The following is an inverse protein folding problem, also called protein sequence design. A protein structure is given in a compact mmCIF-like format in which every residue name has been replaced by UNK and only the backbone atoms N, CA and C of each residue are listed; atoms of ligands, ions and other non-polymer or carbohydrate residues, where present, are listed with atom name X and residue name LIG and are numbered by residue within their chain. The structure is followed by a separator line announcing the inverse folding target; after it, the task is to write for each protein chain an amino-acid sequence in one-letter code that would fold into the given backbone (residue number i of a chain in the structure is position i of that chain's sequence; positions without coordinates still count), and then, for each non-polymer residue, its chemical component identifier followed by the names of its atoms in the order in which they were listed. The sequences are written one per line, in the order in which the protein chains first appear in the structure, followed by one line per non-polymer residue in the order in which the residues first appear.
data_IF_915274171299
#
_entry.id   IF_915274171299
#
_cell.length_a   1.000
_cell.length_b   1.000
_cell.length_c   1.000
_cell.angle_alpha   90.00
_cell.angle_beta   90.00
_cell.angle_gamma   90.00
#
_symmetry.space_group_name_H-M   'P 1'
#
loop_
_entity.id
_entity.type
_entity.pdbx_description
1 polymer ?
#
# COMPACT_ATOMS: atom_id res chain seq x y z
N UNK A 1 42.49 -19.47 -30.24
CA UNK A 1 41.38 -19.82 -29.97
C UNK A 1 40.96 -19.71 -28.20
N UNK A 2 42.00 -19.96 -27.87
CA UNK A 2 42.06 -19.66 -26.27
C UNK A 2 41.38 -18.13 -25.92
N UNK A 3 42.06 -17.01 -27.11
CA UNK A 3 41.80 -15.52 -26.50
C UNK A 3 40.17 -15.32 -26.71
N UNK A 4 39.71 -15.88 -27.54
CA UNK A 4 38.03 -15.97 -27.77
C UNK A 4 36.72 -16.47 -26.62
N UNK A 5 37.47 -17.69 -26.30
CA UNK A 5 37.17 -17.90 -24.76
C UNK A 5 36.98 -17.17 -23.45
N UNK A 6 38.59 -16.63 -23.53
CA UNK A 6 38.39 -15.94 -22.12
C UNK A 6 37.65 -14.94 -22.70
N UNK A 7 37.46 -14.46 -23.69
CA UNK A 7 36.97 -12.87 -24.26
C UNK A 7 35.03 -13.42 -23.74
N UNK A 8 34.74 -14.12 -24.25
CA UNK A 8 33.17 -14.68 -23.93
C UNK A 8 32.94 -14.99 -22.35
N UNK A 9 33.82 -15.75 -21.93
CA UNK A 9 33.33 -15.44 -20.45
C UNK A 9 33.31 -14.40 -19.54
N UNK A 10 34.64 -13.40 -19.99
CA UNK A 10 34.29 -12.30 -19.01
C UNK A 10 33.37 -11.15 -19.64
N UNK A 11 32.36 -11.19 -20.71
CA UNK A 11 30.93 -10.65 -21.25
C UNK A 11 30.03 -11.42 -20.50
N UNK A 12 30.07 -12.65 -20.58
CA UNK A 12 28.96 -13.30 -19.15
C UNK A 12 29.08 -12.99 -18.61
N UNK A 13 30.43 -12.36 -17.66
CA UNK A 13 30.52 -12.26 -15.81
C UNK A 13 29.79 -10.66 -15.96
N UNK A 14 30.23 -9.98 -16.88
CA UNK A 14 29.65 -8.60 -16.67
C UNK A 14 27.77 -8.66 -16.91
N UNK A 15 27.54 -9.46 -18.39
CA UNK A 15 26.05 -9.47 -17.94
C UNK A 15 25.32 -9.87 -16.24
N UNK A 16 26.13 -10.93 -16.07
CA UNK A 16 25.37 -11.22 -15.19
C UNK A 16 25.34 -9.97 -13.79
N UNK A 17 26.80 -9.50 -13.23
CA UNK A 17 26.43 -8.42 -12.33
C UNK A 17 25.21 -7.75 -12.19
N UNK A 18 24.82 -7.18 -13.54
CA UNK A 18 23.65 -5.84 -13.41
C UNK A 18 22.48 -6.30 -12.89
N UNK A 19 22.31 -7.45 -12.49
CA UNK A 19 21.02 -8.44 -12.25
C UNK A 19 20.95 -8.57 -10.37
N UNK A 20 21.54 -7.04 -10.00
CA UNK A 20 21.36 -7.27 -8.68
C UNK A 20 21.17 -5.51 -8.10
N UNK A 21 19.85 -5.34 -8.51
CA UNK A 21 19.38 -4.05 -8.15
C UNK A 21 18.37 -4.55 -7.51
N UNK A 22 17.83 -4.46 -6.14
CA UNK A 22 17.15 -4.43 -5.34
C UNK A 22 16.46 -2.96 -5.62
N UNK A 23 15.85 -2.79 -6.70
CA UNK A 23 15.14 -1.21 -7.01
C UNK A 23 14.01 -1.38 -5.64
N UNK A 24 14.09 -0.52 -4.87
CA UNK A 24 13.09 -0.25 -3.56
C UNK A 24 12.33 0.84 -4.56
N UNK A 25 10.74 0.77 -4.70
CA UNK A 25 9.16 1.22 -4.97
C UNK A 25 8.62 2.42 -3.87
N UNK A 26 9.14 3.27 -3.76
CA UNK A 26 8.57 4.25 -3.18
C UNK A 26 7.14 5.06 -3.30
N UNK A 27 5.91 4.26 -2.84
CA UNK A 27 5.02 5.17 -3.85
C UNK A 27 3.83 5.26 -1.90
N UNK A 28 3.08 6.39 -1.98
CA UNK A 28 2.22 7.15 -1.38
C UNK A 28 0.68 6.23 -1.43
N UNK A 29 0.41 5.73 -0.30
CA UNK A 29 -0.81 4.86 -0.55
C UNK A 29 -2.09 6.67 0.11
N UNK A 30 -2.78 7.05 -0.54
CA UNK A 30 -3.90 7.89 -0.40
C UNK A 30 -5.13 7.30 -0.43
N UNK A 31 -5.61 7.67 0.83
CA UNK A 31 -7.32 7.16 0.67
C UNK A 31 -7.69 7.86 1.73
N UNK A 32 -9.65 8.50 1.84
CA UNK A 32 -10.06 9.04 2.84
C UNK A 32 -10.92 8.37 3.92
N UNK A 33 -11.32 8.52 4.83
CA UNK A 33 -11.81 8.03 6.31
C UNK A 33 -13.14 8.47 6.15
N UNK A 34 -14.15 8.20 5.71
CA UNK A 34 -15.61 8.90 6.53
C UNK A 34 -16.46 8.22 7.26
N UNK A 35 -17.29 8.86 8.39
CA UNK A 35 -18.60 8.26 9.17
C UNK A 35 -19.62 8.05 8.22
N UNK A 36 -19.85 7.18 8.38
CA UNK A 36 -20.87 6.56 7.85
C UNK A 36 -22.31 6.48 8.52
N UNK A 37 -23.39 7.61 8.54
CA UNK A 37 -24.22 7.85 9.64
C UNK A 37 -25.27 7.21 8.99
N UNK A 38 -25.33 6.52 7.46
CA UNK A 38 -26.44 5.80 7.71
C UNK A 38 -26.47 4.30 7.71
N UNK A 39 -25.35 3.76 7.48
CA UNK A 39 -24.89 2.59 7.12
C UNK A 39 -24.99 1.68 6.04
N UNK A 40 -25.08 2.30 5.07
CA UNK A 40 -24.55 2.23 3.76
C UNK A 40 -23.50 1.38 3.56
N UNK A 41 -22.56 1.70 3.62
CA UNK A 41 -21.56 0.67 3.72
C UNK A 41 -20.06 1.93 2.27
N UNK A 42 -21.25 2.80 1.98
CA UNK A 42 -21.01 3.56 0.90
C UNK A 42 -20.75 5.22 1.16
N UNK A 43 -20.11 6.16 0.16
CA UNK A 43 -19.75 7.54 0.29
C UNK A 43 -20.85 7.95 0.16
N UNK A 44 -21.73 8.31 0.89
CA UNK A 44 -23.13 9.67 0.01
C UNK A 44 -22.54 11.43 0.73
N UNK A 45 -23.71 12.05 0.61
CA UNK A 45 -23.86 13.40 0.66
C UNK A 45 -23.90 13.80 2.44
N UNK A 46 -24.19 12.42 2.67
CA UNK A 46 -24.86 12.95 4.92
C UNK A 46 -23.67 12.12 5.29
N UNK A 47 -22.10 11.92 4.51
CA UNK A 47 -21.14 11.54 4.96
C UNK A 47 -20.69 12.30 5.59
N UNK A 48 -19.63 12.28 6.98
CA UNK A 48 -18.97 13.12 7.75
C UNK A 48 -17.27 12.48 7.37
N UNK A 49 -16.07 13.86 6.85
CA UNK A 49 -15.16 13.68 7.27
C UNK A 49 -14.47 13.00 8.46
N UNK A 50 -13.73 11.75 8.70
CA UNK A 50 -12.95 11.96 9.56
C UNK A 50 -11.70 12.40 10.33
N UNK A 51 -11.70 13.26 11.09
CA UNK A 51 -9.70 13.61 11.40
C UNK A 51 -9.91 12.58 12.38
N UNK A 52 -8.75 12.03 12.50
CA UNK A 52 -8.08 11.18 13.44
C UNK A 52 -8.19 10.21 14.16
N UNK A 53 -8.78 9.85 12.77
CA UNK A 53 -8.87 8.11 12.44
C UNK A 53 -7.23 7.66 12.21
N UNK A 54 -7.13 6.56 12.74
CA UNK A 54 -5.90 5.89 12.73
C UNK A 54 -5.96 4.71 12.19
N UNK A 55 -5.19 4.82 10.57
CA UNK A 55 -5.46 3.96 9.75
C UNK A 55 -4.26 3.19 9.79
N UNK A 56 -4.07 1.53 9.35
CA UNK A 56 -3.03 1.14 9.65
C UNK A 56 -2.88 0.12 7.52
N UNK A 57 -1.68 0.69 7.20
CA UNK A 57 -1.92 -0.44 6.13
C UNK A 57 -0.79 -1.70 6.96
N UNK A 58 -1.10 -2.97 5.96
CA UNK A 58 -0.35 -4.13 6.21
C UNK A 58 -0.40 -4.93 5.09
N UNK A 59 1.26 -5.52 4.10
CA UNK A 59 1.38 -6.14 3.88
C UNK A 59 1.58 -7.60 3.85
N UNK A 60 0.58 -8.80 3.53
CA UNK A 60 1.20 -9.69 3.91
C UNK A 60 1.24 -10.53 2.60
N UNK A 61 2.05 -11.30 3.08
CA UNK A 61 2.73 -12.97 2.39
C UNK A 61 1.37 -13.23 1.78
N UNK A 62 1.16 -13.75 0.79
CA UNK A 62 0.45 -14.55 0.02
C UNK A 62 0.25 -16.15 0.30
N UNK A 63 1.13 -16.42 0.35
CA UNK A 63 1.49 -17.90 0.39
C UNK A 63 1.17 -18.34 2.37
N UNK A 64 1.98 -17.64 3.15
CA UNK A 64 2.04 -17.89 4.26
C UNK A 64 0.45 -17.03 5.34
N UNK A 65 0.42 -15.73 4.49
CA UNK A 65 -0.30 -14.94 5.24
C UNK A 65 -0.02 -13.95 6.52
N UNK A 66 1.77 -14.25 6.54
CA UNK A 66 2.40 -12.78 7.57
C UNK A 66 2.30 -12.00 7.24
N UNK A 67 2.50 -11.31 8.10
CA UNK A 67 2.34 -9.73 7.67
C UNK A 67 4.25 -9.45 8.09
N UNK A 68 4.68 -8.69 6.48
CA UNK A 68 5.55 -8.46 6.61
C UNK A 68 6.06 -7.12 6.30
N UNK A 69 5.36 -6.72 6.17
CA UNK A 69 5.27 -4.82 6.14
C UNK A 69 4.15 -4.08 6.90
N UNK A 70 4.36 -3.69 8.03
CA UNK A 70 3.31 -2.86 8.51
C UNK A 70 3.43 -0.94 8.95
N UNK A 71 2.72 0.26 8.48
CA UNK A 71 2.34 1.21 8.58
C UNK A 71 1.89 1.61 8.93
N UNK A 72 1.46 2.79 9.83
CA UNK A 72 0.43 3.26 10.14
C UNK A 72 0.25 5.09 10.11
N UNK A 73 -0.51 5.71 10.37
CA UNK A 73 -1.04 7.07 9.76
C UNK A 73 -2.71 7.80 10.51
N UNK A 74 -2.37 8.65 10.34
CA UNK A 74 -3.98 9.23 10.77
C UNK A 74 -4.16 10.50 10.28
N UNK A 75 -5.35 10.23 9.46
CA UNK A 75 -6.13 11.63 9.10
C UNK A 75 -6.39 12.82 9.05
N UNK A 76 -6.25 13.45 8.42
CA UNK A 76 -6.31 15.05 8.84
C UNK A 76 -7.72 15.79 8.91
N UNK A 77 -7.84 16.92 8.85
CA UNK A 77 -8.86 17.38 9.26
C UNK A 77 -9.77 17.22 7.85
N UNK A 78 -9.66 17.26 6.67
CA UNK A 78 -10.62 16.55 5.98
C UNK A 78 -10.86 15.11 5.61
N UNK A 79 -10.28 14.29 6.71
CA UNK A 79 -10.54 12.87 6.59
C UNK A 79 -9.50 12.43 5.61
N UNK A 80 -8.27 12.84 5.04
CA UNK A 80 -7.51 12.41 4.09
C UNK A 80 -6.43 11.94 4.90
N UNK A 81 -6.14 10.32 4.40
CA UNK A 81 -4.35 10.17 4.98
C UNK A 81 -3.48 9.24 3.94
N UNK A 82 -2.17 9.95 4.09
CA UNK A 82 -1.30 9.94 3.20
C UNK A 82 -0.12 8.62 3.55
N UNK A 83 -0.04 7.57 3.28
CA UNK A 83 0.86 6.58 4.04
C UNK A 83 2.18 6.10 3.17
N UNK A 84 3.33 6.77 3.12
CA UNK A 84 4.43 6.68 2.50
C UNK A 84 4.82 4.66 2.71
N UNK A 85 4.56 4.33 1.57
CA UNK A 85 5.53 2.62 1.78
C UNK A 85 6.34 2.55 1.30
N UNK A 86 7.59 1.67 1.63
CA UNK A 86 8.80 1.65 0.94
C UNK A 86 8.77 -0.06 0.45
N UNK A 87 8.62 -0.65 -0.58
CA UNK A 87 8.62 -1.47 -0.92
C UNK A 87 9.59 -2.05 -2.04
N UNK A 88 9.84 -3.41 -1.49
CA UNK A 88 10.49 -3.99 -2.79
C UNK A 88 9.85 -4.84 -3.71
N UNK A 89 10.39 -4.40 -4.90
CA UNK A 89 9.43 -4.64 -6.25
C UNK A 89 8.62 -6.26 -6.81
N UNK A 90 8.91 -7.13 -5.34
CA UNK A 90 8.26 -8.28 -5.05
C UNK A 90 7.87 -8.34 -3.69
N UNK A 91 8.00 -7.31 -2.88
CA UNK A 91 7.41 -7.55 -1.16
C UNK A 91 5.81 -7.79 -1.00
N UNK A 92 4.97 -6.78 -1.74
CA UNK A 92 3.98 -6.47 -1.00
C UNK A 92 2.56 -6.71 -2.29
N UNK A 93 2.54 -8.02 -2.23
CA UNK A 93 1.36 -8.28 -3.31
C UNK A 93 0.23 -8.63 -3.03
N UNK A 94 -0.86 -8.35 -1.93
CA UNK A 94 -1.47 -8.02 -0.84
C UNK A 94 -1.62 -6.31 0.29
N UNK A 95 -2.30 -5.71 -0.38
CA UNK A 95 -2.10 -4.39 0.29
C UNK A 95 -3.87 -4.28 1.30
N UNK A 96 -3.57 -4.57 2.91
CA UNK A 96 -4.37 -4.45 3.65
C UNK A 96 -4.95 -2.95 4.60
N UNK A 97 -5.56 -2.16 4.11
CA UNK A 97 -5.92 -1.06 4.84
C UNK A 97 -7.03 -1.22 5.83
N UNK A 98 -6.32 -0.78 7.16
CA UNK A 98 -7.53 -1.17 8.25
C UNK A 98 -7.98 0.29 9.22
N UNK A 99 -8.24 -0.32 9.44
CA UNK A 99 -9.21 1.03 10.49
C UNK A 99 -8.71 0.89 12.33
N UNK A 100 -7.47 0.64 12.93
CA UNK A 100 -6.83 0.47 14.16
C UNK A 100 -7.39 0.79 14.99
N UNK A 101 -7.92 2.41 15.33
CA UNK A 101 -8.47 2.70 16.50
C UNK A 101 -8.82 4.72 16.20
N UNK A 102 -10.18 4.37 16.40
CA UNK A 102 -10.81 6.11 16.51
C UNK A 102 -11.72 6.33 17.96
N UNK A 103 -10.88 7.24 18.74
CA UNK A 103 -12.48 7.17 19.43
C UNK A 103 -13.32 8.77 19.42
N UNK A 104 -14.74 7.86 18.46
CA UNK A 104 -15.87 7.73 18.42
C UNK A 104 -16.63 8.09 19.70
N UNK A 105 -17.12 9.08 20.33
CA UNK A 105 -17.66 9.52 21.62
C UNK A 105 -19.02 8.76 20.82
N UNK A 106 -19.50 8.15 19.67
CA UNK A 106 -20.70 7.96 19.04
C UNK A 106 -20.23 6.38 18.45
N UNK A 107 -20.71 5.74 19.52
CA UNK A 107 -20.67 4.00 19.28
C UNK A 107 -20.88 3.44 18.43
N UNK A 108 -21.73 4.30 17.29
CA UNK A 108 -23.17 3.35 16.68
C UNK A 108 -22.73 3.88 15.15
N UNK A 109 -21.79 4.04 14.54
CA UNK A 109 -21.21 4.84 13.03
C UNK A 109 -20.43 3.58 12.60
N UNK A 110 -20.91 3.23 11.29
CA UNK A 110 -20.08 2.35 10.30
C UNK A 110 -19.11 3.46 10.17
N UNK A 111 -17.68 2.73 9.78
CA UNK A 111 -16.45 3.61 9.46
C UNK A 111 -16.52 2.94 7.76
N UNK A 112 -16.25 4.08 6.69
CA UNK A 112 -16.16 3.38 5.21
C UNK A 112 -14.49 4.07 4.57
N UNK A 113 -13.50 3.28 4.61
CA UNK A 113 -12.38 3.68 3.80
C UNK A 113 -12.46 3.42 2.58
N UNK A 114 -12.05 4.26 1.91
CA UNK A 114 -12.20 4.75 0.44
C UNK A 114 -10.33 4.57 0.02
N UNK A 115 -9.93 3.84 -0.89
CA UNK A 115 -8.65 3.54 -1.16
C UNK A 115 -8.54 4.70 -2.27
N UNK A 116 -7.95 5.69 -2.73
CA UNK A 116 -7.60 5.72 -4.07
C UNK A 116 -6.51 5.21 -4.95
N UNK A 117 -5.43 4.53 -4.56
CA UNK A 117 -4.88 3.71 -5.44
C UNK A 117 -5.25 2.36 -6.08
N UNK A 118 -6.45 1.94 -5.67
CA UNK A 118 -7.30 0.85 -6.58
C UNK A 118 -7.80 0.91 -7.33
N UNK A 119 -7.66 2.07 -8.28
CA UNK A 119 -8.35 2.91 -9.21
C UNK A 119 -7.20 2.51 -10.62
N UNK A 120 -6.05 2.42 -9.89
CA UNK A 120 -5.02 2.40 -10.80
C UNK A 120 -4.43 0.90 -11.26
N UNK A 121 -5.10 0.01 -10.86
CA UNK A 121 -4.53 -1.32 -10.90
C UNK A 121 -5.78 -2.23 -11.77
N UNK A 122 -7.17 -1.05 -11.86
CA UNK A 122 -7.71 -1.42 -13.44
C UNK A 122 -7.54 -1.01 -14.22
N UNK A 123 -6.53 -0.21 -14.38
CA UNK A 123 -6.44 -0.02 -16.12
C UNK A 123 -4.84 -1.05 -16.40
N UNK A 124 -4.57 -1.40 -15.97
CA UNK A 124 -3.55 -2.63 -16.58
C UNK A 124 -4.16 -3.70 -16.73
N UNK A 125 -4.98 -4.30 -17.56
CA UNK A 125 -5.74 -5.23 -18.28
C UNK A 125 -5.56 -5.45 -19.67
#
# INVERSE_FOLDING_TARGET
MAKVIILLSALCALAVANFAVADFEIFDVEGKVFCDTCRLGFVTSLSNTLEGATVRLTCKDMETHNETFTTEGKTDYTGKYTLTVEVKMWGCTTLFVLLTHYSSKRTNLSMVAENLLTRWSLLIS
#
